data_IF_320056702369
#
_entry.id   IF_320056702369
#
_cell.length_a   1.000
_cell.length_b   1.000
_cell.length_c   1.000
_cell.angle_alpha   90.00
_cell.angle_beta   90.00
_cell.angle_gamma   90.00
#
_symmetry.space_group_name_H-M   'P 1'
#
loop_
_entity.id
_entity.type
_entity.pdbx_description
1 polymer ?
#
# COMPACT_ATOMS: atom_id res chain seq x y z
N UNK A 1 -18.66 2.05 -7.00
CA UNK A 1 -18.94 0.60 -7.55
C UNK A 1 -17.55 0.03 -6.97
N UNK A 2 -17.80 -1.82 -5.80
CA UNK A 2 -16.92 -2.35 -5.44
C UNK A 2 -15.69 -3.15 -6.24
N UNK A 3 -14.77 -2.75 -6.54
CA UNK A 3 -13.75 -3.12 -6.98
C UNK A 3 -13.69 -5.03 -6.71
N UNK A 4 -13.87 -6.03 -7.20
CA UNK A 4 -13.75 -7.15 -7.41
C UNK A 4 -12.70 -7.52 -7.27
N UNK A 5 -11.79 -8.18 -6.04
CA UNK A 5 -10.75 -8.65 -6.30
C UNK A 5 -10.36 -10.34 -6.20
N UNK A 6 -9.70 -10.94 -6.96
CA UNK A 6 -9.84 -12.26 -7.32
C UNK A 6 -8.11 -12.53 -6.71
N UNK A 7 -7.83 -14.08 -6.54
CA UNK A 7 -6.79 -14.55 -5.77
C UNK A 7 -5.36 -13.87 -6.25
N UNK A 8 -5.69 -13.79 -7.86
CA UNK A 8 -4.19 -13.56 -8.52
C UNK A 8 -3.10 -14.52 -8.16
N UNK A 9 -1.68 -13.88 -8.47
CA UNK A 9 -0.59 -14.88 -8.41
C UNK A 9 0.34 -14.61 -7.52
N UNK A 10 1.12 -14.77 -6.72
CA UNK A 10 2.32 -14.77 -6.18
C UNK A 10 3.43 -13.67 -7.01
N UNK A 11 3.94 -14.55 -7.99
CA UNK A 11 4.84 -13.72 -9.00
C UNK A 11 4.23 -13.51 -10.08
N UNK A 12 5.19 -12.52 -10.95
CA UNK A 12 5.91 -11.34 -10.13
C UNK A 12 5.91 -10.96 -9.14
N UNK A 13 6.74 -10.51 -8.44
CA UNK A 13 6.70 -9.37 -7.58
C UNK A 13 6.48 -8.22 -7.98
N UNK A 14 5.58 -7.02 -7.20
CA UNK A 14 5.19 -5.73 -7.15
C UNK A 14 3.88 -5.81 -8.18
N UNK A 15 3.38 -5.03 -8.94
CA UNK A 15 2.12 -4.36 -10.08
C UNK A 15 2.62 -5.01 -11.08
N UNK A 16 2.13 -5.76 -11.67
CA UNK A 16 1.99 -6.46 -13.16
C UNK A 16 0.34 -6.35 -14.21
N UNK A 17 0.47 -5.17 -14.95
CA UNK A 17 -0.79 -5.39 -15.73
C UNK A 17 -0.50 -6.46 -16.80
N UNK A 18 -2.02 -7.12 -17.30
CA UNK A 18 -1.76 -8.64 -18.07
C UNK A 18 -2.61 -7.92 -19.59
N UNK A 19 -3.60 -7.07 -19.37
CA UNK A 19 -4.40 -6.90 -20.45
C UNK A 19 -5.76 -6.09 -20.50
N UNK A 20 -6.05 -7.08 -18.93
CA UNK A 20 -7.22 -7.33 -18.66
C UNK A 20 -7.57 -6.70 -17.02
N UNK A 21 -6.08 -6.74 -16.52
CA UNK A 21 -6.46 -5.92 -15.17
C UNK A 21 -4.74 -5.64 -14.56
N UNK A 22 -4.69 -5.63 -13.38
CA UNK A 22 -3.65 -5.69 -12.60
C UNK A 22 -3.30 -6.50 -11.70
N UNK A 23 -2.14 -7.44 -11.70
CA UNK A 23 -1.99 -8.22 -10.61
C UNK A 23 -0.62 -7.45 -9.62
N UNK A 24 -1.44 -8.03 -8.36
CA UNK A 24 -0.29 -7.22 -7.04
C UNK A 24 0.30 -8.53 -6.38
N UNK A 25 1.54 -8.68 -6.18
CA UNK A 25 2.16 -9.19 -4.84
C UNK A 25 3.16 -8.40 -4.12
N UNK A 26 3.09 -8.82 -2.87
CA UNK A 26 4.46 -8.11 -2.53
C UNK A 26 4.56 -8.99 -0.97
N UNK A 27 6.44 -9.15 -1.02
CA UNK A 27 6.30 -9.83 -0.04
C UNK A 27 6.26 -9.21 1.87
N UNK A 28 5.69 -10.25 2.77
CA UNK A 28 6.18 -9.75 4.12
C UNK A 28 5.61 -10.98 4.97
N UNK A 29 6.89 -11.33 5.37
CA UNK A 29 6.70 -12.47 6.77
C UNK A 29 5.97 -11.82 8.22
N UNK A 30 6.02 -10.62 7.97
CA UNK A 30 5.67 -10.07 9.69
C UNK A 30 4.28 -9.77 9.53
N UNK A 31 3.68 -9.61 8.28
CA UNK A 31 2.06 -8.98 8.38
C UNK A 31 0.79 -9.94 8.70
N UNK A 32 0.29 -9.20 9.33
CA UNK A 32 -1.20 -10.21 9.53
C UNK A 32 -2.19 -10.01 8.50
N UNK A 33 -2.45 -8.77 7.94
CA UNK A 33 -3.14 -8.68 6.48
C UNK A 33 -2.09 -7.28 5.73
N UNK A 34 -2.39 -7.21 4.93
CA UNK A 34 -2.24 -6.33 3.68
C UNK A 34 -3.31 -5.61 2.95
N UNK A 35 -3.53 -4.65 3.03
CA UNK A 35 -4.22 -4.20 2.40
C UNK A 35 -3.68 -3.46 1.29
N UNK A 36 -4.21 -3.39 -0.08
CA UNK A 36 -4.03 -2.62 -1.54
C UNK A 36 -5.13 -0.99 -1.67
N UNK A 37 -4.05 -0.12 -1.62
CA UNK A 37 -4.98 0.94 -1.37
C UNK A 37 -4.85 2.08 -2.83
N UNK A 38 -6.04 1.84 -3.79
CA UNK A 38 -5.69 2.64 -5.11
C UNK A 38 -6.45 4.16 -4.75
N UNK A 39 -5.51 4.81 -5.24
CA UNK A 39 -6.24 6.42 -5.66
C UNK A 39 -7.05 6.35 -6.74
N UNK A 40 -7.67 7.34 -6.74
CA UNK A 40 -8.67 7.76 -7.99
C UNK A 40 -9.24 9.21 -7.84
N UNK A 41 -9.08 10.02 -8.38
CA UNK A 41 -9.20 11.37 -8.11
C UNK A 41 -11.34 11.72 -8.21
N UNK A 42 -11.07 12.52 -7.01
CA UNK A 42 -13.08 12.77 -7.05
C UNK A 42 -13.39 13.63 -8.08
N UNK A 43 -14.77 14.58 -7.97
CA UNK A 43 -14.80 15.41 -9.00
C UNK A 43 -13.82 16.70 -8.88
N UNK A 44 -13.37 16.97 -7.84
CA UNK A 44 -12.69 18.18 -7.35
C UNK A 44 -11.12 17.40 -7.79
N UNK A 45 -10.77 16.74 -8.49
CA UNK A 45 -9.50 16.43 -8.69
C UNK A 45 -8.45 15.56 -7.75
N UNK A 46 -9.03 15.46 -6.24
CA UNK A 46 -8.64 15.22 -5.11
C UNK A 46 -8.60 13.64 -5.22
N UNK A 47 -7.36 12.86 -4.62
CA UNK A 47 -7.10 11.55 -4.81
C UNK A 47 -8.05 10.69 -3.54
N UNK A 48 -8.97 9.85 -3.80
CA UNK A 48 -9.69 9.16 -2.95
C UNK A 48 -9.30 7.83 -2.99
N UNK A 49 -9.06 7.54 -1.42
CA UNK A 49 -8.27 5.93 -1.40
C UNK A 49 -9.06 4.87 -1.09
N UNK A 50 -9.24 3.57 -2.15
CA UNK A 50 -10.12 2.60 -2.04
C UNK A 50 -9.50 1.30 -1.31
N UNK A 51 -9.45 0.54 -0.44
CA UNK A 51 -8.39 -0.42 0.05
C UNK A 51 -9.46 -1.47 -0.01
N UNK A 52 -8.55 -2.25 -0.33
CA UNK A 52 -8.69 -3.29 -0.81
C UNK A 52 -8.06 -4.63 -0.02
N UNK A 53 -8.44 -5.71 0.69
CA UNK A 53 -7.79 -6.61 1.38
C UNK A 53 -7.08 -7.50 0.46
N UNK A 54 -5.47 -7.77 0.86
CA UNK A 54 -5.76 -9.07 -0.33
C UNK A 54 -5.70 -10.27 0.19
N UNK A 55 -6.24 -10.89 -0.30
CA UNK A 55 -6.85 -12.24 -0.52
C UNK A 55 -6.18 -13.48 -0.34
N UNK A 56 -5.21 -13.78 -0.53
CA UNK A 56 -4.33 -15.25 -0.63
C UNK A 56 -2.82 -14.44 0.03
N UNK A 57 -1.93 -15.42 0.59
CA UNK A 57 -0.88 -15.33 1.05
C UNK A 57 0.00 -16.85 0.68
N UNK A 58 1.15 -16.75 -0.10
CA UNK A 58 2.14 -18.21 -0.91
C UNK A 58 3.49 -17.32 -0.50
N UNK A 59 4.01 -18.44 0.64
CA UNK A 59 5.43 -18.17 0.57
C UNK A 59 5.86 -16.71 1.31
N UNK A 60 4.77 -16.04 2.03
CA UNK A 60 5.01 -14.77 2.75
C UNK A 60 4.71 -13.40 1.60
N UNK A 61 4.02 -14.34 0.56
CA UNK A 61 4.35 -13.24 -0.26
C UNK A 61 2.47 -13.22 -0.66
N UNK A 62 2.10 -12.12 -0.26
CA UNK A 62 0.46 -11.67 -0.21
C UNK A 62 0.46 -11.02 -1.48
N UNK A 63 -0.71 -11.46 -2.53
CA UNK A 63 -1.13 -11.29 -3.38
C UNK A 63 -2.55 -11.10 -3.94
N UNK A 64 -3.22 -10.44 -5.04
CA UNK A 64 -4.56 -10.02 -5.63
C UNK A 64 -4.34 -9.65 -6.72
N UNK A 65 -5.26 -9.61 -7.58
CA UNK A 65 -5.49 -9.32 -8.65
C UNK A 65 -6.88 -8.81 -8.83
N UNK A 66 -6.62 -7.12 -9.59
CA UNK A 66 -8.17 -6.42 -9.50
C UNK A 66 -8.09 -6.08 -11.23
N UNK A 67 -8.97 -6.54 -11.81
CA UNK A 67 -9.99 -6.42 -12.99
C UNK A 67 -9.49 -4.89 -13.42
N UNK A 68 -10.04 -4.63 -14.39
CA UNK A 68 -9.67 -3.12 -14.90
C UNK A 68 -9.01 -2.18 -14.62
N UNK A 69 -7.74 -2.56 -13.89
CA UNK A 69 -6.61 -1.83 -13.23
C UNK A 69 -5.57 -1.71 -14.14
N UNK A 70 -5.84 -0.16 -15.16
CA UNK A 70 -4.95 -0.32 -16.17
C UNK A 70 -3.87 0.21 -15.74
N UNK A 71 -2.73 0.56 -16.54
CA UNK A 71 -1.22 1.41 -16.33
C UNK A 71 -1.73 2.73 -16.26
N UNK A 72 -0.74 3.64 -15.28
CA UNK A 72 -1.58 5.28 -14.55
C UNK A 72 -2.47 4.79 -13.38
N UNK A 73 -2.65 3.61 -12.63
CA UNK A 73 -3.19 3.56 -11.70
C UNK A 73 -2.42 4.01 -10.38
N UNK A 74 -2.62 4.62 -9.31
CA UNK A 74 -2.05 4.97 -8.24
C UNK A 74 -2.53 4.08 -7.26
N UNK A 75 -1.37 3.67 -6.45
CA UNK A 75 -1.53 2.62 -5.53
C UNK A 75 -0.95 2.74 -4.58
N UNK A 76 -0.42 2.20 -3.23
CA UNK A 76 0.13 1.76 -2.30
C UNK A 76 -0.14 0.41 -1.62
N UNK A 77 0.62 0.61 -0.49
CA UNK A 77 -0.07 -0.70 0.43
C UNK A 77 -0.30 -0.30 2.27
N UNK A 78 -1.17 -0.50 2.94
CA UNK A 78 -0.97 -0.60 4.50
C UNK A 78 -0.78 -1.84 4.75
N UNK A 79 -0.23 -1.91 6.19
CA UNK A 79 0.23 -3.46 6.11
C UNK A 79 0.15 -3.44 8.26
N UNK A 80 -1.39 -4.18 8.17
CA UNK A 80 -1.14 -4.62 9.74
C UNK A 80 -0.63 -6.25 10.03
N UNK A 81 -0.14 -5.77 11.38
CA UNK A 81 0.56 -6.64 12.16
C UNK A 81 1.35 -5.92 13.42
N UNK A 82 2.13 -6.89 13.77
CA UNK A 82 2.34 -6.13 15.19
C UNK A 82 3.67 -4.65 15.47
N UNK A 83 2.95 -4.51 16.38
CA UNK A 83 3.83 -3.12 17.00
C UNK A 83 4.53 -3.36 18.40
N UNK A 84 5.86 -3.86 18.69
CA UNK A 84 6.32 -3.74 19.24
C UNK A 84 7.84 -3.52 19.08
N UNK A 85 8.07 -2.19 18.98
CA UNK A 85 9.38 -1.27 18.64
C UNK A 85 10.83 -2.21 19.44
N UNK A 86 10.54 -2.40 20.84
CA UNK A 86 11.95 -3.19 21.35
C UNK A 86 12.25 -4.75 20.58
N UNK A 87 11.28 -4.95 19.78
CA UNK A 87 12.18 -6.03 19.33
C UNK A 87 12.18 -5.92 17.47
N UNK A 88 11.95 -4.70 17.20
CA UNK A 88 11.70 -3.97 15.76
C UNK A 88 10.53 -4.40 14.85
N UNK A 89 10.10 -4.56 15.73
CA UNK A 89 7.93 -4.92 15.02
C UNK A 89 7.45 -3.40 15.16
N UNK A 90 7.15 -3.16 13.69
CA UNK A 90 6.92 -1.74 13.52
C UNK A 90 5.58 -1.37 12.43
N UNK A 91 4.48 -2.62 12.35
CA UNK A 91 3.64 -2.51 11.41
C UNK A 91 2.81 -1.33 12.32
N UNK A 92 2.22 -0.40 11.19
CA UNK A 92 1.79 0.76 11.61
C UNK A 92 0.41 0.61 10.30
N UNK A 93 -0.80 0.67 10.35
CA UNK A 93 -1.50 0.70 8.99
C UNK A 93 -1.88 1.90 8.57
N UNK A 94 -1.63 3.14 9.58
CA UNK A 94 -1.91 4.46 9.45
C UNK A 94 -0.98 5.11 8.03
N UNK A 95 0.13 4.23 7.62
CA UNK A 95 1.27 4.67 7.22
C UNK A 95 1.27 4.19 5.72
N UNK A 96 0.60 4.75 4.60
CA UNK A 96 0.68 4.46 3.23
C UNK A 96 2.39 4.24 2.91
N UNK A 97 2.77 3.10 2.05
CA UNK A 97 3.41 2.32 1.88
C UNK A 97 4.10 2.42 0.45
N UNK A 98 4.97 2.84 -0.30
CA UNK A 98 5.11 2.55 -1.52
C UNK A 98 5.68 0.91 -1.57
N UNK A 99 5.21 0.55 -3.17
CA UNK A 99 5.37 -0.72 -3.20
C UNK A 99 6.93 -0.77 -3.43
N UNK A 100 7.59 -1.73 -3.05
CA UNK A 100 9.28 -2.15 -3.16
C UNK A 100 9.61 -2.47 -4.25
N UNK A 101 8.70 -3.00 -5.25
CA UNK A 101 8.97 -3.51 -6.59
C UNK A 101 8.22 -2.15 -7.46
N UNK A 102 8.05 -1.23 -6.91
CA UNK A 102 6.95 -0.35 -7.64
C UNK A 102 8.33 0.57 -8.91
N UNK A 103 7.39 0.24 -10.27
CA UNK A 103 8.14 0.60 -11.71
C UNK A 103 8.54 2.13 -11.81
N UNK A 104 7.56 3.01 -10.96
CA UNK A 104 7.73 4.20 -11.19
C UNK A 104 6.74 4.82 -9.83
N UNK A 105 6.50 5.96 -9.27
CA UNK A 105 6.26 6.69 -8.45
C UNK A 105 5.71 7.77 -8.68
N UNK A 106 4.61 8.83 -8.41
CA UNK A 106 4.25 9.48 -8.82
C UNK A 106 4.09 10.88 -7.62
N UNK A 107 4.39 11.71 -7.55
CA UNK A 107 3.99 12.99 -6.49
C UNK A 107 5.51 12.69 -6.27
N UNK A 108 5.66 13.70 -5.01
CA UNK A 108 6.49 14.01 -4.08
C UNK A 108 6.24 13.90 -2.10
N UNK A 109 7.06 13.56 -1.29
CA UNK A 109 6.89 13.47 -0.13
C UNK A 109 6.48 15.12 0.11
N UNK A 110 5.34 15.10 0.92
CA UNK A 110 4.85 16.89 1.30
C UNK A 110 5.69 16.55 2.63
N UNK A 111 6.99 16.99 3.72
CA UNK A 111 7.33 16.48 4.75
C UNK A 111 6.59 16.94 5.60
N UNK A 112 6.17 16.16 6.35
CA UNK A 112 5.06 16.53 8.26
C UNK A 112 5.39 15.33 8.66
N UNK A 113 5.17 15.87 10.08
CA UNK A 113 4.70 14.45 10.99
C UNK A 113 4.15 13.18 11.21
N UNK A 114 3.10 13.17 10.32
CA UNK A 114 2.03 12.29 9.84
C UNK A 114 3.21 10.99 8.51
N UNK A 115 4.63 11.42 8.06
CA UNK A 115 5.36 10.29 7.65
C UNK A 115 5.99 9.65 8.52
N UNK A 116 6.13 9.82 9.30
CA UNK A 116 6.92 9.27 11.03
C UNK A 116 5.61 7.98 11.82
N UNK A 117 6.70 7.22 12.43
CA UNK A 117 5.70 6.12 12.67
C UNK A 117 5.96 6.39 14.78
N UNK A 118 6.46 7.92 14.88
CA UNK A 118 6.86 8.72 16.17
C UNK A 118 6.38 9.69 16.07
N UNK A 119 5.97 10.38 16.97
CA UNK A 119 5.62 12.11 17.19
C UNK A 119 7.27 12.70 17.40
N UNK A 120 6.94 13.63 16.87
CA UNK A 120 8.39 14.89 16.99
C UNK A 120 8.75 15.03 18.73
N UNK A 121 9.66 14.90 18.93
CA UNK A 121 10.13 15.27 20.30
C UNK A 121 9.61 13.88 21.52
N UNK A 122 8.96 13.01 21.01
CA UNK A 122 9.01 12.02 21.69
C UNK A 122 9.35 10.53 20.61
N UNK A 123 10.43 10.11 20.38
CA UNK A 123 11.19 9.11 19.61
C UNK A 123 10.23 7.35 20.03
N UNK A 124 9.94 7.53 21.19
CA UNK A 124 9.33 6.07 21.89
C UNK A 124 7.77 6.17 21.59
N UNK A 125 7.29 6.99 21.06
CA UNK A 125 5.72 7.33 21.13
C UNK A 125 5.41 6.21 19.72
N UNK A 126 4.39 5.98 19.49
CA UNK A 126 3.41 5.67 18.46
C UNK A 126 2.71 7.11 17.58
N UNK A 127 2.95 7.20 16.74
CA UNK A 127 1.61 8.11 15.64
C UNK A 127 1.33 7.13 14.68
N UNK A 128 0.38 7.43 15.16
CA UNK A 128 -1.11 6.96 14.19
C UNK A 128 -1.98 8.05 12.98
N UNK A 129 -1.43 8.98 13.04
CA UNK A 129 -1.38 10.18 11.75
C UNK A 129 -1.12 9.40 10.57
N UNK A 130 -2.24 9.67 9.63
CA UNK A 130 -2.52 9.41 8.55
C UNK A 130 -1.69 9.51 7.30
N UNK A 131 -0.59 8.78 6.49
CA UNK A 131 0.22 9.56 5.72
C UNK A 131 -0.04 9.46 4.11
N UNK A 132 -1.47 9.08 3.84
CA UNK A 132 -1.69 8.71 2.44
C UNK A 132 -1.88 9.89 2.13
N UNK A 133 -2.35 11.40 2.50
CA UNK A 133 -1.90 12.62 1.72
C UNK A 133 -0.42 13.53 1.69
N UNK A 134 0.17 13.02 2.11
CA UNK A 134 1.37 13.89 2.44
C UNK A 134 2.68 12.62 1.36
N UNK A 135 2.42 11.21 1.54
CA UNK A 135 3.33 9.95 0.59
C UNK A 135 3.02 10.36 -0.68
N UNK A 136 4.28 9.84 -1.48
CA UNK A 136 3.79 10.06 -3.11
C UNK A 136 3.24 8.46 -3.23
N UNK A 137 3.16 8.23 -4.38
CA UNK A 137 2.13 6.84 -4.89
C UNK A 137 2.67 6.03 -5.73
N UNK A 138 2.83 4.92 -5.68
CA UNK A 138 3.43 4.14 -6.76
C UNK A 138 2.74 3.87 -7.77
N UNK A 139 2.82 3.70 -9.17
CA UNK A 139 2.38 3.70 -10.25
C UNK A 139 2.35 2.52 -11.13
N UNK A 140 1.51 1.87 -11.44
CA UNK A 140 0.99 0.65 -12.38
C UNK A 140 1.76 0.94 -13.90
N UNK A 141 2.66 0.20 -14.43
CA UNK A 141 3.55 0.26 -15.75
C UNK A 141 2.86 -0.80 -16.84
#
# INVERSE_FOLDING_TARGET
MFAEMWPGKAYPLGATYDGSGSNFAVFSEVAESVELCLFSPDQAGRLVETRLKLPEVDGFVWHGFVPDVEPGQRYGYRVHGPYDPASGQRCNPTKLLLDPYAKAIDGTFQWDQSLFGYNFGDPDSRNDDDSAASMPKSVVI
#
